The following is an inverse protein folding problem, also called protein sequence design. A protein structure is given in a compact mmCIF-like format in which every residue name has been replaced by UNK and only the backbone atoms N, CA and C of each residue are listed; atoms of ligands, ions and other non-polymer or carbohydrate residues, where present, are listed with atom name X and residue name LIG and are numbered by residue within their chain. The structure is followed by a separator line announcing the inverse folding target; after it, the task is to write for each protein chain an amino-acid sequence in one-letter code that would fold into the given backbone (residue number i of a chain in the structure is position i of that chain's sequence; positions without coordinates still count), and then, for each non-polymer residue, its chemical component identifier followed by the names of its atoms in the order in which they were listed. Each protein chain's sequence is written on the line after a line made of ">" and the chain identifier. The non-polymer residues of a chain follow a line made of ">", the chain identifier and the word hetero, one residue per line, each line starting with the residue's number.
data_IF_489907024367
#
_entry.id   IF_489907024367
#
_cell.length_a   1.000
_cell.length_b   1.000
_cell.length_c   1.000
_cell.angle_alpha   90.00
_cell.angle_beta   90.00
_cell.angle_gamma   90.00
#
_symmetry.space_group_name_H-M   'P 1'
#
loop_
_entity.id
_entity.type
_entity.pdbx_description
1 polymer ?
#
# COMPACT_ATOMS: atom_id res chain seq x y z
N UNK A 1 2.35 19.57 17.14
CA UNK A 1 3.32 19.38 16.97
C UNK A 1 3.92 18.29 15.82
N UNK A 2 4.76 17.70 15.14
CA UNK A 2 4.84 16.58 14.65
C UNK A 2 5.13 15.41 15.28
N UNK A 3 4.18 14.36 14.74
CA UNK A 3 5.26 12.98 15.59
C UNK A 3 6.39 12.83 14.63
N UNK A 4 6.96 12.37 15.88
CA UNK A 4 8.48 11.72 15.55
C UNK A 4 8.27 9.90 14.67
N UNK A 5 9.23 9.24 14.34
CA UNK A 5 8.90 7.89 13.69
C UNK A 5 8.75 7.18 14.94
N UNK A 6 9.13 6.98 16.24
CA UNK A 6 9.44 6.55 17.54
C UNK A 6 7.90 6.47 18.35
N UNK A 7 7.47 7.96 17.93
CA UNK A 7 5.97 8.02 18.29
C UNK A 7 4.96 6.77 17.29
N UNK A 8 5.40 7.20 16.34
CA UNK A 8 4.52 6.38 15.20
C UNK A 8 4.79 4.72 15.32
N UNK A 9 5.87 4.42 15.93
CA UNK A 9 6.18 3.35 15.88
C UNK A 9 5.46 2.28 16.92
N UNK A 10 5.45 3.46 18.24
CA UNK A 10 5.04 3.02 19.37
C UNK A 10 2.93 2.39 19.38
N UNK A 11 2.47 2.97 18.28
CA UNK A 11 1.57 2.96 17.82
C UNK A 11 0.68 1.63 16.90
N UNK A 12 2.14 1.21 16.90
CA UNK A 12 1.83 -0.10 15.98
C UNK A 12 1.59 -1.47 16.85
N UNK A 13 0.48 -2.38 16.92
CA UNK A 13 0.16 -3.00 17.89
C UNK A 13 1.09 -4.70 17.43
N UNK A 14 1.58 -5.05 17.88
CA UNK A 14 1.52 -6.98 17.85
C UNK A 14 0.54 -7.73 18.23
N UNK A 15 0.24 -8.46 17.20
CA UNK A 15 -1.20 -9.63 17.88
C UNK A 15 -0.42 -10.45 17.35
N UNK A 16 0.04 -11.29 18.59
CA UNK A 16 0.44 -12.83 18.25
C UNK A 16 -0.57 -13.70 18.03
N UNK A 17 0.30 -14.90 17.64
CA UNK A 17 -1.09 -16.28 17.02
C UNK A 17 -2.28 -15.95 16.31
N UNK A 18 -2.20 -14.76 15.28
CA UNK A 18 -3.40 -14.36 14.81
C UNK A 18 -3.29 -13.94 13.09
N UNK A 19 -3.87 -14.66 11.94
CA UNK A 19 -5.34 -15.32 12.73
C UNK A 19 -4.84 -16.70 12.46
N UNK A 20 -3.61 -17.34 13.07
CA UNK A 20 -3.38 -18.61 13.01
C UNK A 20 -2.16 -18.72 14.06
N UNK A 21 -1.69 -20.26 14.98
CA UNK A 21 -0.94 -19.92 15.93
C UNK A 21 0.35 -19.65 14.89
N UNK A 22 1.63 -18.82 15.77
CA UNK A 22 2.87 -18.57 14.89
C UNK A 22 2.76 -17.57 13.73
N UNK A 23 1.52 -16.78 13.83
CA UNK A 23 1.59 -15.52 12.86
C UNK A 23 1.89 -14.32 13.86
N UNK A 24 2.30 -13.38 13.41
CA UNK A 24 1.99 -12.14 14.22
C UNK A 24 1.11 -11.02 13.23
N UNK A 25 0.22 -10.19 13.52
CA UNK A 25 -0.57 -9.25 12.82
C UNK A 25 -0.35 -8.01 13.27
N UNK A 26 0.39 -7.33 12.82
CA UNK A 26 0.28 -5.50 13.22
C UNK A 26 -0.61 -4.83 12.84
N UNK A 27 -1.56 -4.29 13.94
CA UNK A 27 -2.59 -3.23 14.06
C UNK A 27 -1.92 -2.21 13.89
N UNK A 28 -2.35 -1.47 12.68
CA UNK A 28 -2.59 0.00 12.98
C UNK A 28 -3.19 1.23 13.64
N UNK A 29 -4.07 0.99 13.94
CA UNK A 29 -5.20 1.01 14.17
C UNK A 29 -5.27 2.27 15.16
N UNK A 30 -4.12 2.13 16.08
CA UNK A 30 -3.92 2.89 17.28
C UNK A 30 -3.08 4.20 16.32
N UNK A 31 -2.48 3.84 15.36
CA UNK A 31 -1.92 4.62 14.33
C UNK A 31 -2.51 6.11 13.61
N UNK A 32 -3.56 5.37 13.21
CA UNK A 32 -4.78 5.49 12.34
C UNK A 32 -5.45 6.66 13.35
N UNK A 33 -5.74 6.24 14.35
CA UNK A 33 -6.82 7.15 15.30
C UNK A 33 -6.00 8.27 16.25
N UNK A 34 -4.77 7.90 15.63
CA UNK A 34 -3.72 9.36 16.61
C UNK A 34 -4.02 10.43 15.29
N UNK A 35 -4.84 11.53 16.07
CA UNK A 35 -4.46 12.90 14.30
C UNK A 35 -2.88 12.60 14.16
N UNK A 36 -2.18 13.35 15.18
CA UNK A 36 -0.41 13.61 14.32
C UNK A 36 0.27 12.83 13.87
N UNK A 37 -0.15 11.18 14.29
CA UNK A 37 0.16 10.16 13.90
C UNK A 37 0.04 10.03 12.45
N UNK A 38 -1.55 9.92 12.23
CA UNK A 38 -1.39 9.48 11.01
C UNK A 38 -1.38 10.76 9.99
N UNK A 39 -1.70 12.29 10.25
CA UNK A 39 -0.65 13.23 9.36
C UNK A 39 -0.15 12.81 9.26
N UNK A 40 1.25 13.01 10.13
CA UNK A 40 2.77 12.48 10.27
C UNK A 40 3.06 11.75 8.70
N UNK A 41 2.52 10.12 9.14
CA UNK A 41 2.47 8.62 7.94
C UNK A 41 2.13 9.36 6.88
N UNK A 42 1.55 10.47 6.71
CA UNK A 42 0.50 10.79 5.34
C UNK A 42 1.67 11.73 4.75
N UNK A 43 2.39 12.80 5.47
CA UNK A 43 3.42 13.81 4.83
C UNK A 43 4.33 13.22 4.84
N UNK A 44 5.31 12.06 5.91
CA UNK A 44 6.41 11.30 5.35
C UNK A 44 6.59 10.73 3.82
N UNK A 45 5.14 10.10 4.19
CA UNK A 45 4.96 9.20 2.54
C UNK A 45 4.95 10.29 1.58
N UNK A 46 4.43 11.28 1.25
CA UNK A 46 4.17 12.18 0.52
C UNK A 46 5.55 12.72 0.06
N UNK A 47 6.42 13.50 1.37
CA UNK A 47 7.34 13.86 1.09
C UNK A 47 8.65 13.17 -0.40
N UNK A 48 8.52 12.02 0.31
CA UNK A 48 9.52 10.73 -0.53
C UNK A 48 9.01 10.92 -2.16
N UNK A 49 7.10 10.17 -2.26
CA UNK A 49 7.01 10.35 -3.05
C UNK A 49 6.64 11.95 -4.04
N UNK A 50 7.04 12.70 -3.75
CA UNK A 50 6.74 13.88 -4.68
C UNK A 50 8.20 14.00 -5.84
N UNK A 51 8.84 13.74 -5.61
CA UNK A 51 9.98 13.72 -6.52
C UNK A 51 10.13 12.70 -7.97
N UNK A 52 9.06 11.56 -7.51
CA UNK A 52 8.35 10.64 -8.36
C UNK A 52 7.30 11.05 -9.08
N UNK A 53 6.84 12.05 -8.76
CA UNK A 53 5.85 12.83 -9.47
C UNK A 53 4.50 11.29 -10.07
N UNK A 54 4.31 11.07 -9.12
CA UNK A 54 3.03 10.29 -9.28
C UNK A 54 1.75 11.13 -9.79
N UNK A 55 1.05 10.78 -10.72
CA UNK A 55 -0.24 11.08 -11.26
C UNK A 55 -1.71 10.75 -10.73
N UNK A 56 -1.16 9.28 -10.41
CA UNK A 56 -2.40 7.95 -9.40
C UNK A 56 -1.50 7.57 -8.02
N UNK A 57 -2.35 7.69 -7.26
CA UNK A 57 -2.08 6.37 -6.43
C UNK A 57 -2.88 5.05 -5.88
N UNK A 58 -2.47 4.18 -6.43
CA UNK A 58 -3.00 2.92 -5.96
C UNK A 58 -3.08 1.99 -4.74
N UNK A 59 -4.32 1.87 -4.17
CA UNK A 59 -3.97 1.08 -2.73
C UNK A 59 -5.25 0.20 -2.82
N UNK A 60 -4.95 -0.40 -2.15
CA UNK A 60 -5.63 -2.39 -1.84
C UNK A 60 -6.63 -2.21 -0.84
N UNK A 61 -7.39 -2.50 -0.66
CA UNK A 61 -8.72 -3.10 0.46
C UNK A 61 -8.05 -4.45 1.41
N UNK A 62 -8.18 -3.71 2.34
CA UNK A 62 -8.26 -2.67 3.04
C UNK A 62 -7.79 -1.53 3.72
N UNK A 63 -6.64 -1.55 4.13
CA UNK A 63 -5.00 -1.22 4.92
C UNK A 63 -4.93 0.02 3.79
N UNK A 64 -4.65 -0.39 2.31
CA UNK A 64 -3.90 0.75 1.69
C UNK A 64 -5.26 1.78 1.23
N UNK A 65 -6.33 1.59 1.78
CA UNK A 65 -7.19 2.51 1.15
C UNK A 65 -6.95 3.37 2.01
N UNK A 66 -7.28 3.38 3.44
CA UNK A 66 -7.39 4.57 4.47
C UNK A 66 -6.01 5.70 4.21
N UNK A 67 -5.03 5.35 4.11
CA UNK A 67 -3.91 6.33 3.89
C UNK A 67 -4.04 6.12 2.70
N UNK A 68 -3.70 5.20 1.51
CA UNK A 68 -3.35 5.85 0.15
C UNK A 68 -4.36 6.91 -0.46
N UNK A 69 -5.72 6.76 0.47
CA UNK A 69 -6.64 8.01 -0.08
C UNK A 69 -5.74 9.28 0.37
N UNK A 70 -5.56 9.61 1.74
CA UNK A 70 -5.22 10.87 2.42
C UNK A 70 -3.81 11.19 1.66
N UNK A 71 -3.13 10.19 1.17
CA UNK A 71 -1.93 10.63 0.36
C UNK A 71 -2.24 11.12 -1.08
N UNK A 72 -2.96 10.40 -1.74
CA UNK A 72 -2.90 11.09 -2.85
C UNK A 72 -3.56 12.05 -3.14
N UNK A 73 -4.85 12.69 -2.06
CA UNK A 73 -4.94 13.79 -1.76
C UNK A 73 -4.07 14.93 -1.37
N UNK A 74 -2.93 14.61 -0.62
CA UNK A 74 -1.89 15.79 -0.34
C UNK A 74 -0.77 15.73 -1.63
N UNK A 75 -0.60 14.50 -2.20
CA UNK A 75 -0.19 14.55 -3.50
C UNK A 75 -0.75 15.40 -5.06
N UNK A 76 -1.87 15.78 -4.59
CA UNK A 76 -2.60 16.11 -5.41
C UNK A 76 -2.95 15.15 -6.54
N UNK A 77 -3.23 14.03 -6.53
CA UNK A 77 -3.23 12.30 -7.52
C UNK A 77 -5.01 12.11 -7.39
N UNK A 78 -4.77 11.35 -8.59
CA UNK A 78 -6.26 10.44 -8.47
C UNK A 78 -5.62 9.30 -7.62
N UNK A 79 -6.62 8.83 -7.08
CA UNK A 79 -6.69 7.44 -6.52
C UNK A 79 -7.57 6.35 -7.07
N UNK A 80 -6.89 5.19 -7.64
CA UNK A 80 -7.01 4.04 -7.91
C UNK A 80 -7.30 2.68 -6.68
N UNK A 81 -8.99 2.09 -6.49
CA UNK A 81 -8.94 1.06 -5.60
C UNK A 81 -9.03 0.16 -6.26
N UNK A 82 -7.65 -0.88 -5.66
CA UNK A 82 -7.66 -2.47 -5.44
C UNK A 82 -8.31 -2.63 -5.05
N UNK A 83 -9.66 -3.58 -5.49
CA UNK A 83 -11.14 -4.24 -4.57
C UNK A 83 -11.01 -5.86 -4.85
N UNK A 84 -11.68 -6.12 -3.64
CA UNK A 84 -11.81 -7.89 -3.50
C UNK A 84 -13.32 -7.76 -4.72
N UNK A 85 -13.85 -9.20 -4.93
CA UNK A 85 -14.33 -9.03 -6.76
C UNK A 85 -16.13 -9.19 -5.93
N UNK A 86 -16.25 -8.13 -5.45
CA UNK A 86 -17.64 -8.11 -4.70
C UNK A 86 -18.72 -7.05 -5.05
N UNK A 87 -17.95 -6.26 -6.43
CA UNK A 87 -19.48 -5.08 -6.88
C UNK A 87 -19.15 -5.26 -8.59
N UNK A 88 -20.28 -5.64 -8.97
CA UNK A 88 -20.67 -5.30 -10.17
C UNK A 88 -20.02 -4.19 -10.89
N UNK A 89 -18.89 -4.66 -11.52
CA UNK A 89 -18.38 -3.84 -12.65
C UNK A 89 -18.30 -3.98 -14.40
N UNK A 90 -18.70 -3.26 -14.72
CA UNK A 90 -18.93 -3.34 -16.38
C UNK A 90 -17.68 -4.11 -17.19
N UNK A 91 -16.68 -3.69 -16.76
CA UNK A 91 -15.00 -3.40 -17.31
C UNK A 91 -13.97 -4.36 -15.95
N UNK A 92 -13.70 -5.05 -15.44
CA UNK A 92 -12.42 -5.43 -14.68
C UNK A 92 -11.41 -6.13 -15.38
N UNK A 93 -10.47 -5.63 -15.11
CA UNK A 93 -9.10 -6.49 -14.69
C UNK A 93 -8.91 -7.36 -14.02
N UNK A 94 -8.63 -8.05 -13.83
CA UNK A 94 -8.52 -9.26 -12.74
C UNK A 94 -7.24 -9.83 -12.45
N UNK A 95 -6.36 -9.41 -11.38
CA UNK A 95 -5.22 -9.86 -11.65
C UNK A 95 -4.99 -11.26 -11.07
N UNK A 96 -4.16 -12.00 -11.40
CA UNK A 96 -3.98 -13.36 -10.15
C UNK A 96 -2.90 -13.34 -9.33
N UNK A 97 -3.59 -12.80 -8.25
CA UNK A 97 -2.96 -12.92 -6.91
C UNK A 97 -3.66 -13.57 -6.10
N UNK A 98 -2.93 -14.21 -5.08
CA UNK A 98 -3.79 -14.75 -4.05
C UNK A 98 -2.83 -13.11 -2.92
N UNK A 99 -4.13 -13.14 -2.02
CA UNK A 99 -3.27 -12.09 -0.78
C UNK A 99 -2.34 -13.63 0.15
N UNK A 100 -1.45 -12.75 0.83
CA UNK A 100 -0.48 -13.68 1.69
C UNK A 100 -1.90 -14.47 3.00
N UNK A 101 -3.17 -13.68 3.08
CA UNK A 101 -4.57 -13.99 3.94
C UNK A 101 -5.20 -15.06 3.46
N UNK A 102 -4.94 -15.67 1.81
CA UNK A 102 -6.49 -16.39 1.44
C UNK A 102 -7.08 -15.61 0.64
N UNK A 103 -7.31 -13.86 1.11
CA UNK A 103 -8.38 -13.45 0.55
C UNK A 103 -9.07 -13.28 -1.21
N UNK A 104 -8.45 -13.57 -1.61
CA UNK A 104 -8.94 -14.30 -3.25
C UNK A 104 -8.45 -13.31 -4.19
N UNK A 105 -8.55 -12.77 -5.18
CA UNK A 105 -7.70 -11.78 -6.21
C UNK A 105 -8.42 -10.81 -6.15
N UNK A 106 -7.72 -9.68 -6.28
CA UNK A 106 -8.21 -8.20 -6.39
C UNK A 106 -8.41 -7.85 -7.83
N UNK A 107 -9.49 -7.37 -7.95
CA UNK A 107 -9.85 -6.69 -9.16
C UNK A 107 -9.56 -4.55 -9.30
N UNK A 108 -9.02 -4.11 -10.38
CA UNK A 108 -8.69 -2.98 -10.89
C UNK A 108 -10.21 -2.80 -12.15
N UNK A 109 -10.71 -2.32 -12.18
CA UNK A 109 -11.62 -1.42 -12.86
C UNK A 109 -10.69 -1.24 -14.12
N UNK A 110 -10.96 -1.75 -15.67
CA UNK A 110 -10.27 -1.12 -16.45
C UNK A 110 -10.55 0.18 -16.92
N UNK A 111 -9.50 1.22 -17.36
CA UNK A 111 -9.42 2.13 -17.99
C UNK A 111 -9.29 3.35 -16.62
N UNK A 112 -9.46 2.93 -15.62
CA UNK A 112 -8.85 3.59 -14.20
C UNK A 112 -7.37 4.25 -14.53
N UNK A 113 -6.21 3.52 -15.18
CA UNK A 113 -4.87 3.73 -15.41
C UNK A 113 -5.04 4.14 -17.03
N UNK A 114 -5.07 5.21 -17.14
CA UNK A 114 -4.19 5.55 -18.41
C UNK A 114 -3.15 4.98 -18.99
N UNK A 115 -3.05 5.01 -20.27
CA UNK A 115 -1.50 4.37 -20.73
C UNK A 115 -0.68 5.48 -20.54
N UNK A 116 1.06 4.97 -20.18
CA UNK A 116 1.86 5.28 -19.48
C UNK A 116 1.24 6.63 -18.09
N UNK A 117 0.78 6.46 -17.60
CA UNK A 117 0.31 7.40 -16.31
C UNK A 117 1.42 6.77 -15.12
N UNK A 118 1.69 8.17 -14.41
CA UNK A 118 2.88 7.58 -13.07
C UNK A 118 1.99 7.13 -11.95
N UNK A 119 1.99 5.86 -11.90
CA UNK A 119 1.47 5.51 -10.82
C UNK A 119 2.23 4.81 -9.48
N UNK A 120 1.66 5.20 -8.32
CA UNK A 120 2.63 5.07 -6.67
C UNK A 120 1.89 3.98 -6.17
N UNK A 121 2.24 3.02 -5.83
CA UNK A 121 1.79 1.54 -5.38
C UNK A 121 1.84 2.08 -3.90
N UNK A 122 0.64 1.61 -3.34
CA UNK A 122 0.98 2.08 -1.59
C UNK A 122 0.12 0.94 -1.17
N UNK A 123 0.06 0.43 0.34
CA UNK A 123 0.03 -0.55 0.94
C UNK A 123 0.54 0.13 2.62
N UNK A 124 -0.08 -0.85 3.78
CA UNK A 124 -0.16 -0.37 5.06
C UNK A 124 0.90 -1.19 5.61
N UNK A 125 0.86 -2.54 5.09
CA UNK A 125 2.44 -3.46 5.42
C UNK A 125 3.21 -4.00 3.91
N UNK A 126 4.22 -4.28 3.70
CA UNK A 126 5.36 -5.52 3.44
C UNK A 126 5.61 -6.04 4.69
N UNK A 127 5.12 -7.24 3.79
CA UNK A 127 5.25 -8.51 4.40
C UNK A 127 6.14 -9.40 3.61
N UNK A 128 5.66 -10.51 3.06
CA UNK A 128 6.79 -11.10 1.64
C UNK A 128 6.27 -10.50 0.27
N UNK A 129 6.01 -9.73 0.25
CA UNK A 129 5.75 -8.22 -0.95
C UNK A 129 5.12 -9.10 -1.64
N UNK A 130 4.54 -10.03 -2.04
CA UNK A 130 3.36 -10.84 -2.81
C UNK A 130 2.35 -9.88 -3.74
N UNK A 131 1.66 -9.14 -2.43
CA UNK A 131 0.49 -8.29 -2.57
C UNK A 131 1.08 -6.99 -3.81
N UNK A 132 2.43 -6.24 -3.32
CA UNK A 132 2.73 -5.35 -3.70
C UNK A 132 3.79 -5.79 -5.41
N UNK A 133 3.98 -6.46 -5.20
CA UNK A 133 4.10 -7.39 -6.60
C UNK A 133 3.45 -7.17 -7.62
N UNK A 134 2.32 -7.79 -7.10
CA UNK A 134 0.91 -8.45 -8.19
C UNK A 134 0.52 -7.22 -8.59
N UNK A 135 0.10 -5.91 -7.50
CA UNK A 135 0.03 -4.68 -8.06
C UNK A 135 0.67 -4.04 -8.86
N UNK A 136 1.75 -3.92 -8.72
CA UNK A 136 2.74 -3.34 -9.75
C UNK A 136 2.24 -3.91 -11.35
N UNK A 137 2.27 -5.52 -10.91
CA UNK A 137 2.47 -5.49 -12.33
C UNK A 137 0.93 -5.26 -13.10
N UNK A 138 0.11 -5.18 -12.12
CA UNK A 138 -1.48 -5.27 -12.60
C UNK A 138 -1.58 -3.73 -13.50
N UNK A 139 -0.41 -2.69 -12.86
CA UNK A 139 -0.29 -1.45 -13.14
C UNK A 139 -0.08 -1.43 -14.68
N UNK A 140 1.63 -2.30 -14.47
CA UNK A 140 2.11 -2.37 -15.92
C UNK A 140 1.23 -2.90 -17.16
N UNK A 141 0.35 -4.22 -16.96
CA UNK A 141 -0.41 -5.12 -17.78
C UNK A 141 -1.48 -3.68 -18.27
N UNK A 142 -1.73 -2.95 -17.49
CA UNK A 142 -2.68 -1.97 -17.70
C UNK A 142 -1.91 -0.46 -18.70
N UNK A 143 -0.58 -0.92 -18.56
CA UNK A 143 -0.07 0.48 -19.54
C UNK A 143 0.85 1.39 -19.10
N UNK A 144 0.36 1.41 -17.12
CA UNK A 144 0.91 2.26 -16.55
C UNK A 144 2.14 2.31 -16.27
N UNK A 145 2.93 3.16 -15.51
CA UNK A 145 4.30 3.08 -14.84
C UNK A 145 4.58 3.00 -13.89
N UNK A 146 4.76 2.03 -13.10
CA UNK A 146 5.35 2.00 -11.54
C UNK A 146 6.31 2.91 -11.28
N UNK A 147 5.82 4.18 -10.53
CA UNK A 147 7.08 4.92 -10.66
C UNK A 147 7.87 4.93 -8.75
N UNK A 148 7.33 4.18 -7.86
CA UNK A 148 7.63 3.52 -6.56
C UNK A 148 6.55 3.10 -6.23
N UNK A 149 6.87 2.35 -4.65
CA UNK A 149 6.12 1.47 -3.76
C UNK A 149 6.69 2.03 -2.35
N UNK A 150 4.98 2.16 -1.63
CA UNK A 150 5.28 2.87 -0.30
C UNK A 150 4.85 2.47 0.37
N UNK A 151 5.04 2.11 2.00
CA UNK A 151 4.77 1.02 3.37
C UNK A 151 4.72 2.41 4.39
N UNK A 152 4.17 1.94 5.32
CA UNK A 152 3.79 2.66 6.29
C UNK A 152 5.26 1.57 7.38
N UNK A 153 4.29 0.22 7.48
CA UNK A 153 5.51 -0.92 7.93
C UNK A 153 6.38 -1.72 6.87
N UNK A 154 7.77 -2.23 7.24
CA UNK A 154 7.84 -3.56 6.58
C UNK A 154 8.38 -4.17 7.66
N UNK A 155 7.99 -5.68 7.39
CA UNK A 155 8.40 -6.55 8.56
C UNK A 155 9.67 -7.41 7.91
N UNK A 156 11.18 -7.00 8.17
CA UNK A 156 12.33 -7.18 7.87
C UNK A 156 12.72 -8.58 7.32
N UNK A 157 12.11 -9.71 8.83
CA UNK A 157 12.18 -11.11 8.64
C UNK A 157 11.87 -11.63 7.15
N UNK A 158 10.79 -11.12 6.90
CA UNK A 158 9.86 -11.70 5.79
C UNK A 158 10.58 -11.18 4.29
N UNK A 159 11.88 -10.34 4.32
CA UNK A 159 12.39 -10.16 3.25
C UNK A 159 11.33 -10.06 2.05
N UNK A 160 10.24 -9.35 2.51
CA UNK A 160 9.88 -8.98 1.00
C UNK A 160 10.57 -7.60 -0.51
N UNK A 161 11.10 -6.91 0.33
CA UNK A 161 11.97 -6.00 -0.46
C UNK A 161 12.35 -6.89 -1.57
N UNK A 162 12.80 -8.28 -1.61
CA UNK A 162 13.36 -9.41 -2.23
C UNK A 162 12.57 -9.04 -3.98
N UNK A 163 11.64 -9.54 -3.34
CA UNK A 163 10.35 -9.63 -4.26
C UNK A 163 10.50 -8.28 -5.65
N UNK A 164 10.60 -7.38 -4.74
CA UNK A 164 10.64 -5.68 -5.46
C UNK A 164 12.16 -5.57 -5.77
N UNK A 165 13.13 -6.05 -5.46
CA UNK A 165 14.41 -5.92 -5.70
C UNK A 165 14.85 -4.95 -7.33
N UNK A 166 13.84 -4.92 -8.00
CA UNK A 166 14.04 -4.06 -9.30
C UNK A 166 13.07 -2.75 -9.14
N UNK A 167 12.20 -2.23 -8.45
CA UNK A 167 11.52 -1.27 -8.43
C UNK A 167 12.07 -0.20 -6.77
N UNK A 168 11.74 0.60 -6.83
CA UNK A 168 11.97 2.06 -6.12
C UNK A 168 11.14 1.94 -4.64
N UNK A 169 11.66 1.35 -3.51
CA UNK A 169 10.43 0.92 -2.29
C UNK A 169 11.03 1.75 -1.08
N UNK A 170 10.03 2.33 -0.38
CA UNK A 170 10.10 3.11 0.61
C UNK A 170 8.95 2.47 1.88
N UNK A 171 9.88 2.24 2.77
CA UNK A 171 8.91 1.77 3.99
C UNK A 171 9.23 3.03 5.15
N UNK A 172 8.29 3.70 6.09
CA UNK A 172 8.46 4.33 7.04
C UNK A 172 8.94 3.89 8.25
N UNK A 173 8.86 2.62 8.91
CA UNK A 173 8.87 1.72 9.67
C UNK A 173 9.85 0.51 9.15
N UNK A 174 10.67 -0.17 9.93
CA UNK A 174 11.52 -0.87 10.18
C UNK A 174 11.04 -2.10 10.99
N UNK A 175 10.44 -2.97 11.18
CA UNK A 175 9.89 -3.88 12.32
C UNK A 175 10.78 -5.37 11.80
#
# INVERSE_FOLDING_TARGET
>A
MRASLDDLRAKILEVSDFPEAGLSFQDLSLLLADRECFRTAVDLLAEWARAKKPEIVLGAEAGGFILGGALAHVLGTGFVAARRPDLPSSEVFRGDWEDEGGAGPLELSAGLIPEGSRVLVHDDLLATGATAQAKAESVERLGGEVVGIVFVVELQLLNGRRRLADRDVHSLIKL
#
